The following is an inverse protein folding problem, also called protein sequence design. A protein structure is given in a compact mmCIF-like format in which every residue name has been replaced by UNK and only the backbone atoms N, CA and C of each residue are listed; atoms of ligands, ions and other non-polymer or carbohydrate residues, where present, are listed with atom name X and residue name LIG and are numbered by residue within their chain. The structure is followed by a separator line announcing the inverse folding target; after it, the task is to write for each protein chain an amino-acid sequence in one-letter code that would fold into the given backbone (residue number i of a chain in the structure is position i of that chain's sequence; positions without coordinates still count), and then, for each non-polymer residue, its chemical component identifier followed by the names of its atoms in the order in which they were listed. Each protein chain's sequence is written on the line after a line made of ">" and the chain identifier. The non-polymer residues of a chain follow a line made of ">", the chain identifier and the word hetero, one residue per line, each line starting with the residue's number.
data_IF_132088279653
#
_entry.id   IF_132088279653
#
_cell.length_a   1.000
_cell.length_b   1.000
_cell.length_c   1.000
_cell.angle_alpha   90.00
_cell.angle_beta   90.00
_cell.angle_gamma   90.00
#
_symmetry.space_group_name_H-M   'P 1'
#
loop_
_entity.id
_entity.type
_entity.pdbx_description
1 polymer ?
#
# COMPACT_ATOMS: atom_id res chain seq x y z
N UNK A 1 1.09 -14.02 -1.01
CA UNK A 1 0.20 -13.52 -2.06
C UNK A 1 -0.31 -12.40 -2.88
N UNK A 2 -1.67 -11.82 -2.23
CA UNK A 2 -2.13 -10.97 -2.96
C UNK A 2 -1.43 -9.70 -2.51
N UNK A 3 -0.98 -9.50 -1.14
CA UNK A 3 -0.44 -7.64 -0.63
C UNK A 3 1.09 -8.54 -1.02
N UNK A 4 1.56 -9.60 -1.22
CA UNK A 4 3.22 -9.34 -2.11
C UNK A 4 3.77 -9.76 -0.86
N UNK A 5 3.48 -10.75 0.21
CA UNK A 5 4.43 -11.20 1.44
C UNK A 5 5.44 -11.99 0.33
N UNK A 6 6.41 -11.71 1.08
CA UNK A 6 7.69 -12.06 0.41
C UNK A 6 8.05 -13.68 0.53
N UNK A 7 7.58 -13.97 1.54
CA UNK A 7 7.63 -15.78 2.19
C UNK A 7 6.12 -16.72 1.52
N UNK A 8 5.57 -15.62 -0.22
CA UNK A 8 5.21 -17.01 -0.64
C UNK A 8 5.63 -16.28 -1.54
N UNK A 9 5.68 -17.43 -2.79
CA UNK A 9 5.75 -18.13 -4.37
C UNK A 9 4.63 -18.31 -4.91
N UNK A 10 4.56 -17.40 -6.09
CA UNK A 10 3.40 -17.88 -7.26
C UNK A 10 4.04 -19.20 -7.66
N UNK A 11 3.19 -20.18 -7.75
CA UNK A 11 3.31 -21.51 -8.72
C UNK A 11 2.56 -21.79 -10.13
N UNK A 12 1.73 -20.15 -9.83
CA UNK A 12 1.02 -20.44 -11.42
C UNK A 12 -0.22 -19.15 -11.37
N UNK A 13 -1.03 -19.16 -12.48
CA UNK A 13 -2.16 -18.37 -12.57
C UNK A 13 -2.19 -16.79 -12.05
N UNK A 14 -2.89 -16.45 -12.32
CA UNK A 14 -3.15 -14.73 -12.32
C UNK A 14 -3.97 -14.32 -11.60
N UNK A 15 -3.68 -12.96 -11.19
CA UNK A 15 -5.02 -12.49 -10.47
C UNK A 15 -5.37 -10.64 -10.96
N UNK A 16 -6.34 -11.10 -11.33
CA UNK A 16 -6.94 -9.71 -12.40
C UNK A 16 -7.81 -8.94 -11.01
N UNK A 17 -6.96 -7.51 -11.02
CA UNK A 17 -8.00 -6.14 -10.48
C UNK A 17 -7.66 -5.20 -11.02
N UNK A 18 -9.11 -4.52 -11.39
CA UNK A 18 -8.60 -3.36 -12.18
C UNK A 18 -8.51 -3.19 -13.63
N UNK A 19 -8.35 -4.18 -14.48
CA UNK A 19 -7.73 -4.63 -15.62
C UNK A 19 -6.13 -4.78 -15.62
N UNK A 20 -5.06 -4.71 -14.51
CA UNK A 20 -4.14 -4.85 -13.84
C UNK A 20 -3.50 -6.55 -13.19
N UNK A 21 -3.20 -7.26 -13.84
CA UNK A 21 -2.63 -8.44 -12.97
C UNK A 21 -1.68 -8.13 -11.72
N UNK A 22 -2.07 -8.41 -10.63
CA UNK A 22 -1.89 -8.22 -9.32
C UNK A 22 -0.14 -8.81 -9.46
N UNK A 23 -0.13 -10.71 -9.90
CA UNK A 23 0.91 -10.98 -9.71
C UNK A 23 2.16 -10.75 -10.11
N UNK A 24 2.01 -9.82 -11.18
CA UNK A 24 2.96 -8.80 -12.61
C UNK A 24 3.73 -7.57 -11.19
N UNK A 25 3.04 -7.13 -9.84
CA UNK A 25 3.43 -5.52 -9.51
C UNK A 25 3.91 -5.90 -7.95
N UNK A 26 4.60 -4.80 -7.83
CA UNK A 26 5.31 -5.00 -6.46
C UNK A 26 4.12 -4.84 -5.05
N UNK A 27 4.52 -4.87 -3.85
CA UNK A 27 3.41 -4.32 -2.82
C UNK A 27 2.63 -3.14 -3.39
N UNK A 28 3.84 -2.14 -3.14
CA UNK A 28 3.50 -0.28 -2.99
C UNK A 28 2.63 -0.33 -4.19
N UNK A 29 2.84 -0.81 -5.45
CA UNK A 29 1.49 -0.64 -6.79
C UNK A 29 0.67 -1.50 -6.61
N UNK A 30 0.39 -2.79 -5.94
CA UNK A 30 -1.13 -2.53 -5.96
C UNK A 30 -1.71 -2.08 -4.84
N UNK A 31 -0.86 -1.51 -3.49
CA UNK A 31 -1.22 -0.49 -2.97
C UNK A 31 -2.36 0.59 -3.64
N UNK A 32 -1.36 0.97 -4.55
CA UNK A 32 -1.99 2.14 -5.54
C UNK A 32 -3.19 1.87 -6.07
N UNK A 33 -2.96 1.01 -6.88
CA UNK A 33 -4.50 0.70 -7.82
C UNK A 33 -5.66 0.02 -6.46
N UNK A 34 -5.29 0.48 -5.53
CA UNK A 34 -6.71 0.49 -4.19
C UNK A 34 -6.45 -0.66 -3.60
N UNK A 35 -5.88 -1.45 -3.48
CA UNK A 35 -5.27 -2.52 -2.65
C UNK A 35 -5.11 -2.38 -1.66
N UNK A 36 -6.01 -2.55 -0.46
CA UNK A 36 -5.80 -2.69 0.68
C UNK A 36 -5.65 -3.44 1.79
N UNK A 37 -4.62 -4.07 3.13
CA UNK A 37 -4.85 -4.38 4.00
C UNK A 37 -4.80 -4.14 5.37
N UNK A 38 -5.60 -4.93 6.17
CA UNK A 38 -5.38 -4.34 7.78
C UNK A 38 -5.07 -5.36 7.77
N UNK A 39 -3.91 -5.29 9.22
CA UNK A 39 -3.20 -5.72 10.05
C UNK A 39 -4.54 -6.22 11.37
N UNK A 40 -4.48 -7.35 11.61
CA UNK A 40 -5.06 -7.71 12.93
C UNK A 40 -4.81 -7.72 14.09
N UNK A 41 -3.30 -7.09 14.35
CA UNK A 41 -2.13 -6.71 15.45
C UNK A 41 -1.13 -6.01 14.41
N UNK A 42 -1.17 -4.65 14.42
CA UNK A 42 -0.25 -4.08 13.63
C UNK A 42 0.90 -3.87 14.77
N UNK A 43 2.27 -3.60 14.23
CA UNK A 43 3.15 -3.83 15.21
C UNK A 43 3.50 -2.55 15.83
N UNK A 44 3.52 -2.39 16.73
CA UNK A 44 3.91 -0.56 16.86
C UNK A 44 5.43 -0.03 16.61
N UNK A 45 6.20 1.03 16.24
CA UNK A 45 6.64 1.26 15.71
C UNK A 45 7.43 2.28 16.80
N UNK A 46 8.22 2.37 18.02
CA UNK A 46 8.47 3.24 18.74
C UNK A 46 9.09 4.81 18.05
N UNK A 47 8.51 5.67 18.57
CA UNK A 47 8.66 7.43 17.61
C UNK A 47 7.78 7.51 16.54
N UNK A 48 6.87 7.11 15.79
CA UNK A 48 6.50 6.88 14.98
C UNK A 48 4.90 6.93 14.88
N UNK A 49 4.57 8.93 14.70
CA UNK A 49 2.91 8.76 15.40
C UNK A 49 2.46 8.28 14.42
N UNK A 50 0.67 7.66 14.36
CA UNK A 50 0.21 6.45 14.10
C UNK A 50 -0.63 8.19 12.73
N UNK A 51 -0.58 9.57 13.32
CA UNK A 51 -1.03 10.76 12.21
C UNK A 51 -0.07 10.73 11.66
N UNK A 52 0.95 10.74 11.45
CA UNK A 52 2.26 10.88 10.45
C UNK A 52 2.23 10.09 9.62
N UNK A 53 2.00 8.78 10.22
CA UNK A 53 2.45 7.94 9.65
C UNK A 53 1.30 7.52 8.50
N UNK A 54 -0.01 7.78 8.81
CA UNK A 54 -1.08 8.15 8.15
C UNK A 54 -0.97 8.92 7.04
N UNK A 55 -0.67 10.56 7.27
CA UNK A 55 -0.18 11.28 6.05
C UNK A 55 0.25 10.91 5.79
N UNK A 56 2.23 10.71 5.74
CA UNK A 56 3.07 10.17 4.95
C UNK A 56 2.02 8.90 3.87
N UNK A 57 1.58 8.16 4.41
CA UNK A 57 1.15 7.11 2.91
C UNK A 57 0.29 7.68 2.85
N UNK A 58 -1.03 8.39 3.03
CA UNK A 58 -1.78 9.30 2.07
C UNK A 58 -1.22 9.92 1.44
N UNK A 59 -0.31 11.16 1.71
CA UNK A 59 0.54 12.08 0.92
C UNK A 59 1.37 11.13 -0.66
N UNK A 60 1.81 9.93 -0.40
CA UNK A 60 2.57 8.91 -1.26
C UNK A 60 2.00 8.29 -2.16
N UNK A 61 0.59 8.27 -1.61
CA UNK A 61 -0.75 7.87 -3.09
C UNK A 61 -0.82 8.79 -3.64
N UNK A 62 -1.44 10.01 -3.20
CA UNK A 62 -1.67 11.61 -4.00
C UNK A 62 -0.57 12.03 -4.84
N UNK A 63 1.13 11.65 -4.21
CA UNK A 63 2.18 12.22 -5.42
C UNK A 63 1.65 11.01 -6.35
N UNK A 64 1.76 9.88 -6.49
CA UNK A 64 1.17 8.89 -7.44
C UNK A 64 0.26 9.11 -8.16
N UNK A 65 -0.32 9.79 -7.27
CA UNK A 65 -1.77 9.98 -8.40
C UNK A 65 -1.81 11.28 -9.20
N UNK A 66 -0.19 11.71 -9.25
CA UNK A 66 -0.41 13.73 -9.64
C UNK A 66 -1.27 14.51 -8.90
N UNK A 67 -1.91 14.19 -7.73
CA UNK A 67 -2.52 15.06 -6.80
C UNK A 67 -1.78 15.73 -5.89
N UNK A 68 -2.05 17.13 -5.35
CA UNK A 68 -1.04 17.80 -4.46
C UNK A 68 -1.50 17.19 -2.89
N UNK A 69 -0.35 16.95 -2.40
CA UNK A 69 -0.15 16.47 -1.15
C UNK A 69 -1.33 17.37 -0.09
N UNK A 70 -1.22 17.00 1.10
CA UNK A 70 -1.51 17.42 2.25
C UNK A 70 -0.65 18.17 2.73
N UNK A 71 -1.35 19.65 2.90
CA UNK A 71 -0.77 20.40 3.88
C UNK A 71 -0.69 19.87 5.29
N UNK A 72 0.47 20.87 6.33
CA UNK A 72 0.40 20.46 7.56
C UNK A 72 -1.14 20.76 8.40
N UNK A 73 -0.57 19.93 9.36
CA UNK A 73 -2.20 19.94 10.26
C UNK A 73 -2.08 20.93 10.89
N UNK A 74 -2.84 22.05 10.96
CA UNK A 74 -2.71 23.14 12.07
C UNK A 74 -3.35 22.44 13.43
#
# INVERSE_FOLDING_TARGET
>A
VLVGHPDYEVTGGSVGFKGNNLLEMEPEERSHVGLFMSFQSPVEIPGVSNLEFLRMASNARKVKLGLPELGPIE
#
